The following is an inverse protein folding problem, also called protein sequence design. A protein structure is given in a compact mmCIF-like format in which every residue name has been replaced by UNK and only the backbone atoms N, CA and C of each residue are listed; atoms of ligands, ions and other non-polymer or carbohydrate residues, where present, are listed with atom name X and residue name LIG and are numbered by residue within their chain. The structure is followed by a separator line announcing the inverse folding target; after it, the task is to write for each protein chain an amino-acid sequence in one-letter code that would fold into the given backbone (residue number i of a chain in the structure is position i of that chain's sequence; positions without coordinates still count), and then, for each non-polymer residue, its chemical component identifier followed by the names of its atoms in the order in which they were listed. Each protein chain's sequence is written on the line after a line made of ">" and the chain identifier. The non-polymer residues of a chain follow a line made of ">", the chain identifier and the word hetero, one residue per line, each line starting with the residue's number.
data_IF_010146688692
#
_entry.id   IF_010146688692
#
_cell.length_a   1.000
_cell.length_b   1.000
_cell.length_c   1.000
_cell.angle_alpha   90.00
_cell.angle_beta   90.00
_cell.angle_gamma   90.00
#
_symmetry.space_group_name_H-M   'P 1'
#
loop_
_entity.id
_entity.type
_entity.pdbx_description
1 polymer ?
#
# COMPACT_ATOMS: atom_id res chain seq x y z
N UNK A 1 -7.02 -12.65 7.18
CA UNK A 1 -6.54 -13.47 5.62
C UNK A 1 -5.54 -12.48 5.03
N UNK A 2 -5.45 -10.80 5.08
CA UNK A 2 -4.62 -9.99 4.71
C UNK A 2 -4.56 -8.67 5.44
N UNK A 3 -2.90 -8.64 5.71
CA UNK A 3 -2.14 -8.29 6.22
C UNK A 3 -1.99 -6.63 5.47
N UNK A 4 -1.78 -5.67 5.27
CA UNK A 4 -1.90 -4.32 5.17
C UNK A 4 -0.53 -3.17 5.71
N UNK A 5 0.54 -3.18 5.00
CA UNK A 5 1.30 -2.22 5.92
C UNK A 5 1.66 -0.73 5.19
N UNK A 6 0.72 0.15 6.11
CA UNK A 6 0.19 1.36 5.72
C UNK A 6 -0.89 1.62 5.01
N UNK A 7 -1.19 3.16 5.58
CA UNK A 7 -2.45 3.41 5.90
C UNK A 7 -2.84 4.59 4.90
N UNK A 8 -1.74 4.77 3.48
CA UNK A 8 -1.80 5.76 2.42
C UNK A 8 -2.92 5.23 1.52
N UNK A 9 -2.98 6.18 0.74
CA UNK A 9 -3.78 5.64 -0.73
C UNK A 9 -4.11 4.21 -1.10
N UNK A 10 -2.99 4.25 -1.26
CA UNK A 10 -2.91 2.88 -2.16
C UNK A 10 -3.37 1.34 -1.12
N UNK A 11 -2.59 1.31 -0.29
CA UNK A 11 -3.15 0.60 0.97
C UNK A 11 -4.17 0.33 1.99
N UNK A 12 -5.17 1.61 1.85
CA UNK A 12 -6.56 2.00 2.39
C UNK A 12 -7.21 1.80 0.99
N UNK A 13 -7.73 1.62 -0.33
CA UNK A 13 -8.08 1.39 -1.78
C UNK A 13 -8.02 0.22 -1.72
N UNK A 14 -6.64 -0.63 -1.40
CA UNK A 14 -6.62 -2.23 -1.83
C UNK A 14 -7.41 -2.82 -0.28
N UNK A 15 -7.17 -2.34 0.92
CA UNK A 15 -8.05 -3.06 1.90
C UNK A 15 -9.80 -2.92 1.90
N UNK A 16 -9.72 -1.28 1.35
CA UNK A 16 -11.67 -1.37 1.12
C UNK A 16 -12.02 -2.37 0.31
N UNK A 17 -11.72 -2.36 -1.21
CA UNK A 17 -11.68 -3.49 -2.21
C UNK A 17 -11.79 -5.25 -2.02
N UNK A 18 -10.78 -5.44 -0.90
CA UNK A 18 -10.97 -6.78 -0.40
C UNK A 18 -11.84 -6.77 0.64
N UNK A 19 -12.10 -6.17 1.63
CA UNK A 19 -12.99 -6.04 2.26
C UNK A 19 -14.88 -5.80 1.90
N UNK A 20 -14.80 -4.94 1.12
CA UNK A 20 -16.41 -5.29 0.13
C UNK A 20 -16.40 -6.81 -0.43
N UNK A 21 -15.11 -7.20 -0.73
CA UNK A 21 -15.32 -8.85 -1.53
C UNK A 21 -15.57 -9.74 0.38
N UNK A 22 -15.64 -9.37 1.42
CA UNK A 22 -15.89 -10.31 2.43
C UNK A 22 -14.69 -10.83 3.50
N UNK A 23 -13.32 -10.49 2.53
CA UNK A 23 -11.88 -10.71 3.20
C UNK A 23 -11.57 -10.12 4.25
N UNK A 24 -11.42 -10.88 5.26
CA UNK A 24 -10.63 -10.03 6.93
C UNK A 24 -9.37 -9.76 6.71
N UNK A 25 -9.45 -8.18 6.45
CA UNK A 25 -8.32 -7.30 6.04
C UNK A 25 -7.97 -6.13 6.98
N UNK A 26 -6.82 -6.01 7.51
CA UNK A 26 -6.29 -5.51 8.24
C UNK A 26 -5.17 -4.45 7.85
N UNK A 27 -5.16 -3.35 8.20
CA UNK A 27 -4.10 -2.39 8.05
C UNK A 27 -3.13 -2.14 8.89
N UNK A 28 -2.18 -1.79 8.97
CA UNK A 28 -1.03 -1.51 10.23
C UNK A 28 -0.23 -0.50 10.00
N UNK A 29 -0.74 1.26 10.76
CA UNK A 29 -0.15 2.41 10.26
C UNK A 29 0.57 2.81 11.13
N UNK A 30 2.01 3.22 10.99
CA UNK A 30 3.22 3.87 12.30
C UNK A 30 2.28 5.13 12.67
N UNK A 31 1.94 6.05 12.08
CA UNK A 31 1.59 7.14 12.19
C UNK A 31 -0.22 7.63 13.18
N UNK A 32 -0.01 8.37 14.08
CA UNK A 32 -1.36 8.48 14.51
C UNK A 32 -2.46 8.46 13.20
N UNK A 33 -2.32 9.56 12.50
CA UNK A 33 -3.49 9.84 11.18
C UNK A 33 -3.12 8.64 10.34
N UNK A 34 -4.33 8.42 9.64
CA UNK A 34 -4.41 7.42 8.17
C UNK A 34 -4.02 8.45 7.30
N UNK A 35 -4.09 8.07 5.81
CA UNK A 35 -3.56 8.81 5.02
C UNK A 35 -2.28 9.44 4.17
N UNK A 36 -1.08 8.33 4.94
CA UNK A 36 0.53 8.67 4.87
C UNK A 36 0.42 10.04 4.19
N UNK A 37 1.24 10.30 2.94
CA UNK A 37 1.82 11.62 2.12
C UNK A 37 0.48 12.73 1.78
N UNK A 38 -0.64 11.65 0.88
CA UNK A 38 -1.82 12.42 0.84
C UNK A 38 -2.52 13.57 1.15
N UNK A 39 -2.66 13.63 2.54
CA UNK A 39 -3.44 15.04 2.71
C UNK A 39 -2.23 16.47 2.81
N UNK A 40 -1.03 16.29 2.57
CA UNK A 40 -0.22 17.62 2.21
C UNK A 40 -0.50 17.74 0.99
N UNK A 41 -1.20 17.34 -0.30
CA UNK A 41 -1.62 17.17 -1.47
C UNK A 41 0.42 17.62 -2.29
N UNK A 42 -0.02 18.56 -3.05
CA UNK A 42 1.42 18.89 -3.50
C UNK A 42 2.35 20.04 -2.91
N UNK A 43 3.25 20.14 -2.38
CA UNK A 43 4.06 21.49 -2.12
C UNK A 43 2.81 22.19 -0.92
N UNK A 44 2.14 21.42 0.05
CA UNK A 44 1.76 22.16 0.90
C UNK A 44 0.50 22.93 0.54
N UNK A 45 0.69 22.54 -0.90
CA UNK A 45 -0.99 22.98 -1.47
C UNK A 45 -2.00 21.74 -1.79
N UNK A 46 -3.10 21.76 -1.16
CA UNK A 46 -3.86 20.76 -0.39
C UNK A 46 -5.14 19.96 -1.67
N UNK A 47 -4.25 19.85 -2.93
CA UNK A 47 -4.78 19.65 -4.13
C UNK A 47 -3.98 18.43 -4.47
N UNK A 48 -5.25 17.24 -5.25
CA UNK A 48 -4.33 15.91 -5.91
C UNK A 48 -5.27 15.87 -7.65
N UNK A 49 -4.59 15.53 -8.20
CA UNK A 49 -4.76 15.07 -9.24
C UNK A 49 -4.77 13.54 -9.41
N UNK A 50 -5.98 13.40 -10.87
CA UNK A 50 -6.17 12.12 -11.17
C UNK A 50 -6.46 12.54 -12.41
N UNK A 51 -6.24 10.82 -13.07
CA UNK A 51 -6.50 10.73 -14.57
C UNK A 51 -7.83 10.30 -14.12
N UNK A 52 -8.59 10.15 -15.72
CA UNK A 52 -10.38 9.74 -15.48
C UNK A 52 -10.19 8.70 -15.09
N UNK A 53 -9.46 7.38 -15.79
CA UNK A 53 -9.33 6.15 -14.90
C UNK A 53 -9.48 5.91 -13.57
N UNK A 54 -9.14 6.83 -12.73
CA UNK A 54 -8.72 6.67 -11.32
C UNK A 54 -9.95 7.49 -10.59
N UNK A 55 -10.18 8.92 -11.33
CA UNK A 55 -11.55 8.95 -10.90
C UNK A 55 -12.54 8.87 -10.74
N UNK A 56 -13.02 7.66 -10.90
CA UNK A 56 -13.95 6.21 -10.95
C UNK A 56 -13.95 5.99 -9.21
N UNK A 57 -12.63 5.50 -9.17
CA UNK A 57 -12.73 5.24 -7.70
C UNK A 57 -12.84 6.56 -6.44
N UNK A 58 -12.42 7.52 -7.56
CA UNK A 58 -13.02 8.68 -6.00
C UNK A 58 -14.39 8.99 -6.16
N UNK A 59 -15.01 9.14 -7.44
CA UNK A 59 -16.43 9.19 -7.10
C UNK A 59 -17.30 7.51 -6.43
N UNK A 60 -16.41 6.67 -6.34
CA UNK A 60 -17.02 5.30 -5.50
C UNK A 60 -16.98 5.74 -4.26
N UNK A 61 -15.97 6.77 -3.62
CA UNK A 61 -15.29 7.20 -2.37
C UNK A 61 -16.39 8.45 -2.19
N UNK A 62 -17.59 9.16 -2.97
CA UNK A 62 -17.72 10.72 -2.92
C UNK A 62 -17.26 11.48 -2.64
N UNK A 63 -16.15 11.44 -3.44
CA UNK A 63 -14.79 12.77 -2.93
C UNK A 63 -15.41 13.54 -4.15
N UNK A 64 -15.55 14.96 -4.12
CA UNK A 64 -15.75 16.05 -5.42
C UNK A 64 -14.22 15.97 -5.93
N UNK A 65 -14.85 15.78 -7.08
CA UNK A 65 -13.63 16.23 -8.47
C UNK A 65 -13.88 17.16 -8.81
N UNK A 66 -13.19 18.05 -9.76
CA UNK A 66 -13.43 19.27 -10.70
C UNK A 66 -12.41 19.20 -11.68
N UNK A 67 -13.02 18.36 -12.93
CA UNK A 67 -11.88 18.42 -14.47
C UNK A 67 -11.14 19.94 -14.65
N UNK A 68 -10.05 20.10 -14.50
CA UNK A 68 -8.59 21.01 -15.09
C UNK A 68 -8.26 20.88 -16.21
N UNK A 69 -8.15 19.71 -16.88
CA UNK A 69 -7.87 19.40 -17.85
C UNK A 69 -8.33 18.26 -19.22
N UNK A 70 -8.72 18.68 -20.12
CA UNK A 70 -9.29 17.03 -20.62
C UNK A 70 -8.64 15.49 -19.78
N UNK A 71 -9.63 14.96 -19.53
CA UNK A 71 -8.95 13.80 -18.46
C UNK A 71 -7.77 13.62 -17.57
N UNK A 72 -7.87 14.94 -16.88
CA UNK A 72 -7.12 15.22 -15.47
C UNK A 72 -8.42 16.02 -15.04
N UNK A 73 -8.17 15.41 -13.06
CA UNK A 73 -8.70 15.76 -12.65
C UNK A 73 -8.40 16.34 -10.95
N UNK A 74 -8.77 17.40 -10.56
CA UNK A 74 -8.20 17.80 -9.23
C UNK A 74 -9.30 18.10 -8.22
N UNK A 75 -8.81 16.97 -6.85
CA UNK A 75 -9.51 17.09 -5.60
C UNK A 75 -8.99 18.14 -4.77
N UNK A 76 -10.32 17.94 -3.47
CA UNK A 76 -9.09 18.30 -2.45
C UNK A 76 -8.49 16.94 -1.88
N UNK A 77 -7.37 16.98 -0.94
CA UNK A 77 -6.67 16.31 -0.40
C UNK A 77 -6.59 15.73 0.74
N UNK A 78 -7.24 16.56 1.47
CA UNK A 78 -7.96 16.81 3.00
C UNK A 78 -9.28 15.34 2.61
N UNK A 79 -10.14 16.29 1.82
CA UNK A 79 -11.59 15.08 1.38
C UNK A 79 -11.33 13.80 1.15
N UNK A 80 -10.42 14.06 -0.05
CA UNK A 80 -10.03 12.74 -0.63
C UNK A 80 -9.33 11.15 0.22
N UNK A 81 -8.14 11.91 1.26
CA UNK A 81 -7.72 11.01 2.25
C UNK A 81 -8.95 10.37 3.49
N UNK A 82 -9.68 11.44 3.64
CA UNK A 82 -10.40 11.44 5.05
C UNK A 82 -11.77 10.40 4.12
N UNK A 83 -12.32 10.74 3.38
CA UNK A 83 -13.22 9.68 2.42
C UNK A 83 -12.96 8.84 2.29
N UNK A 84 -11.51 7.85 1.59
CA UNK A 84 -11.20 6.81 1.37
C UNK A 84 -10.98 6.18 3.01
N UNK A 85 -10.45 6.74 3.72
CA UNK A 85 -10.49 6.37 5.29
C UNK A 85 -11.87 5.60 5.66
N UNK A 86 -12.29 6.78 5.64
CA UNK A 86 -13.67 6.68 6.06
C UNK A 86 -14.69 5.25 5.17
N UNK A 87 -13.98 5.29 3.86
CA UNK A 87 -15.19 4.10 3.14
C UNK A 87 -14.32 2.53 3.24
N UNK A 88 -13.16 2.99 3.55
CA UNK A 88 -12.26 1.50 3.65
C UNK A 88 -12.76 1.27 5.53
N UNK A 89 -12.79 1.79 6.25
CA UNK A 89 -13.00 1.27 7.79
C UNK A 89 -14.76 1.06 7.80
N UNK A 90 -15.97 1.40 6.74
CA UNK A 90 -17.44 1.55 6.40
C UNK A 90 -17.22 -0.49 5.68
N UNK A 91 -16.36 -0.26 4.92
CA UNK A 91 -15.92 -1.74 4.57
C UNK A 91 -16.14 -2.88 5.24
N UNK A 92 -15.01 -2.63 6.35
CA UNK A 92 -15.44 -3.44 6.98
C UNK A 92 -13.71 -3.90 7.72
N UNK A 93 -12.82 -3.57 6.69
CA UNK A 93 -11.48 -3.30 7.28
C UNK A 93 -11.12 -2.95 8.63
N UNK A 94 -9.89 -3.01 9.21
CA UNK A 94 -9.69 -2.87 10.66
C UNK A 94 -8.56 -1.99 10.35
N UNK A 95 -8.46 -0.72 10.73
CA UNK A 95 -6.65 -0.15 10.82
C UNK A 95 -6.34 0.15 12.25
N UNK A 96 -5.21 -0.50 12.51
CA UNK A 96 -4.53 -0.05 13.75
C UNK A 96 -3.17 1.04 13.12
N UNK A 97 -3.67 2.22 13.58
CA UNK A 97 -2.65 2.87 14.20
C UNK A 97 -1.57 3.17 15.16
N UNK A 98 -0.80 3.66 15.18
CA UNK A 98 0.77 3.77 16.28
C UNK A 98 1.02 2.30 16.48
N UNK A 99 1.15 1.42 14.94
CA UNK A 99 1.54 0.36 15.27
C UNK A 99 2.99 0.16 14.40
N UNK A 100 3.83 0.32 14.26
CA UNK A 100 5.21 -0.08 13.26
C UNK A 100 5.57 -1.79 13.19
N UNK A 101 5.62 -2.11 11.68
CA UNK A 101 6.24 -3.62 10.78
C UNK A 101 7.59 -3.60 11.42
N UNK A 102 7.71 -4.68 12.32
CA UNK A 102 9.00 -4.76 12.44
C UNK A 102 9.91 -6.00 12.24
N UNK A 103 9.10 -6.79 11.93
CA UNK A 103 9.43 -8.04 10.70
C UNK A 103 8.67 -8.90 10.25
N UNK A 104 8.81 -10.16 9.76
CA UNK A 104 7.97 -10.83 8.97
C UNK A 104 7.91 -11.98 9.69
N UNK A 105 6.83 -13.28 9.22
CA UNK A 105 6.68 -14.52 10.29
C UNK A 105 7.08 -15.52 8.71
N UNK A 106 8.30 -16.27 8.61
CA UNK A 106 8.50 -17.26 7.88
C UNK A 106 7.71 -18.31 8.15
N UNK A 107 7.39 -19.45 7.34
CA UNK A 107 6.91 -20.61 7.29
C UNK A 107 7.35 -21.64 6.20
N UNK A 108 6.83 -22.75 6.32
CA UNK A 108 7.36 -23.84 4.80
C UNK A 108 7.55 -23.17 3.25
N UNK A 109 8.25 -23.43 2.74
CA UNK A 109 8.36 -22.77 1.63
C UNK A 109 8.81 -21.45 1.31
N UNK A 110 9.34 -20.83 2.66
CA UNK A 110 9.63 -19.63 2.28
C UNK A 110 8.57 -18.69 2.37
N UNK A 111 7.02 -18.66 2.85
CA UNK A 111 6.47 -18.43 2.38
C UNK A 111 6.14 -17.19 3.91
N UNK A 112 5.91 -15.97 3.51
CA UNK A 112 5.42 -14.88 4.43
C UNK A 112 4.03 -15.35 4.79
N UNK A 113 3.88 -15.49 5.98
CA UNK A 113 2.51 -15.67 6.78
C UNK A 113 1.97 -14.83 8.12
N UNK A 114 2.69 -13.40 8.26
CA UNK A 114 2.40 -12.74 9.04
C UNK A 114 3.37 -11.59 8.75
N UNK A 115 2.82 -10.72 10.09
CA UNK A 115 3.43 -9.38 10.03
C UNK A 115 4.52 -9.87 12.09
N UNK A 116 5.53 -9.29 12.02
CA UNK A 116 5.81 -9.12 13.44
C UNK A 116 5.70 -7.63 13.77
N UNK A 117 4.92 -6.96 14.59
CA UNK A 117 4.10 -5.75 15.06
C UNK A 117 4.74 -5.29 16.52
N UNK A 118 5.39 -3.75 16.49
CA UNK A 118 5.47 -3.43 17.74
C UNK A 118 4.79 -1.96 17.65
N UNK A 119 4.66 -1.19 19.10
CA UNK A 119 4.25 -0.16 19.16
C UNK A 119 5.18 1.23 18.77
N UNK A 120 4.52 2.26 17.71
CA UNK A 120 5.66 3.14 17.06
C UNK A 120 6.50 4.20 18.20
N UNK A 121 5.28 4.07 19.33
CA UNK A 121 6.14 4.90 20.46
C UNK A 121 7.13 3.88 21.13
N UNK A 122 7.48 2.78 21.16
CA UNK A 122 8.67 1.88 21.75
C UNK A 122 9.73 2.11 21.26
N UNK A 123 9.31 2.25 19.30
CA UNK A 123 10.74 1.96 19.09
C UNK A 123 10.73 4.20 18.72
N UNK A 124 10.22 5.04 19.22
CA UNK A 124 10.54 6.43 19.08
C UNK A 124 11.24 6.60 20.51
N UNK A 125 10.74 6.09 21.58
CA UNK A 125 11.66 5.83 22.77
C UNK A 125 12.47 5.11 23.40
N UNK A 126 12.88 4.48 22.35
CA UNK A 126 14.17 3.68 21.92
C UNK A 126 14.16 2.83 23.38
N UNK A 127 12.62 2.45 23.81
CA UNK A 127 12.64 1.40 24.66
C UNK A 127 13.30 -0.30 23.95
N UNK A 128 13.72 -1.53 25.07
CA UNK A 128 13.46 -2.94 24.70
C UNK A 128 12.32 -3.33 25.08
N UNK A 129 11.47 -3.51 24.23
CA UNK A 129 10.31 -4.06 24.13
C UNK A 129 10.07 -5.49 23.30
N UNK A 130 9.55 -6.44 23.38
CA UNK A 130 10.14 -7.25 22.24
C UNK A 130 8.18 -7.31 21.83
N UNK A 131 7.92 -7.40 20.43
CA UNK A 131 7.21 -7.29 19.47
C UNK A 131 6.16 -8.11 19.79
N UNK A 132 4.81 -8.55 19.17
CA UNK A 132 3.75 -9.35 19.20
C UNK A 132 3.67 -9.70 17.04
N UNK A 133 3.49 -10.75 17.34
CA UNK A 133 3.45 -11.65 15.71
C UNK A 133 2.03 -11.77 15.39
N UNK A 134 1.24 -11.53 14.30
CA UNK A 134 0.13 -11.70 13.61
C UNK A 134 0.09 -12.44 12.68
N UNK A 135 -0.64 -13.40 12.48
CA UNK A 135 -0.78 -14.21 11.10
C UNK A 135 -1.32 -14.12 10.11
N UNK A 136 -1.52 -13.60 8.91
CA UNK A 136 -2.06 -13.74 7.37
C UNK A 136 -1.56 -14.48 6.29
N UNK A 137 -2.82 -15.02 5.63
CA UNK A 137 -2.61 -15.56 4.46
C UNK A 137 -1.77 -15.01 2.80
N UNK A 138 -1.83 -13.80 3.20
CA UNK A 138 -1.21 -12.91 2.37
C UNK A 138 -0.53 -11.28 3.25
N UNK A 139 0.18 -10.74 2.41
CA UNK A 139 0.93 -8.98 3.03
C UNK A 139 1.22 -8.47 1.82
N UNK A 140 0.28 -7.35 2.21
CA UNK A 140 0.80 -5.89 1.11
C UNK A 140 1.51 -4.79 1.70
N UNK A 141 2.80 -4.92 0.99
CA UNK A 141 3.42 -3.56 1.49
C UNK A 141 3.21 -2.22 0.65
N UNK A 142 2.32 -1.39 1.41
CA UNK A 142 1.90 -0.52 0.95
C UNK A 142 2.60 0.86 1.59
N UNK A 143 3.90 0.77 2.18
CA UNK A 143 4.92 2.03 3.22
C UNK A 143 5.14 2.90 2.05
N UNK A 144 5.11 2.73 0.83
CA UNK A 144 5.03 3.90 0.13
C UNK A 144 6.97 4.15 0.00
N UNK A 145 7.51 5.35 -0.70
CA UNK A 145 8.97 4.95 -1.23
C UNK A 145 9.94 4.08 -0.15
N UNK A 146 9.32 4.21 1.06
CA UNK A 146 10.10 3.01 2.00
C UNK A 146 10.48 1.72 1.87
N UNK A 147 9.31 1.25 1.45
CA UNK A 147 9.50 -0.23 1.16
C UNK A 147 9.69 -1.16 2.41
N UNK A 148 9.43 -1.17 3.26
CA UNK A 148 9.57 -1.35 4.58
C UNK A 148 10.44 -3.01 5.24
N UNK A 149 8.57 -3.23 4.17
CA UNK A 149 8.24 -4.82 4.11
C UNK A 149 9.66 -5.42 3.10
N UNK A 150 9.58 -5.23 2.08
CA UNK A 150 10.61 -5.81 0.80
C UNK A 150 11.85 -5.86 1.91
N UNK A 151 12.20 -4.26 2.46
CA UNK A 151 13.85 -4.24 3.18
C UNK A 151 14.03 -5.28 3.80
N UNK A 152 12.65 -5.56 4.75
CA UNK A 152 13.02 -6.53 5.63
C UNK A 152 13.49 -8.30 5.07
N UNK A 153 12.78 -8.24 3.69
CA UNK A 153 12.94 -9.94 3.07
C UNK A 153 14.34 -9.88 2.89
N UNK A 154 14.50 -8.42 2.17
CA UNK A 154 16.01 -8.85 1.35
C UNK A 154 17.22 -8.73 2.24
N UNK A 155 17.24 -8.07 3.43
CA UNK A 155 18.34 -7.69 4.38
C UNK A 155 18.31 -8.45 5.85
N UNK A 156 16.80 -8.90 5.97
CA UNK A 156 17.02 -10.46 7.14
C UNK A 156 16.90 -11.04 6.67
N UNK A 157 15.95 -11.65 5.57
CA UNK A 157 15.99 -12.96 5.30
C UNK A 157 16.63 -13.35 4.05
N UNK A 158 17.57 -12.78 3.40
CA UNK A 158 18.28 -12.89 2.62
C UNK A 158 17.15 -13.12 0.92
N UNK A 159 15.81 -12.90 1.17
CA UNK A 159 15.34 -13.31 0.29
C UNK A 159 14.93 -12.74 -1.03
N UNK A 160 15.09 -13.32 -2.26
CA UNK A 160 15.00 -12.90 -3.20
C UNK A 160 13.67 -12.58 -3.73
N UNK A 161 13.63 -11.08 -4.43
CA UNK A 161 12.44 -10.53 -5.03
C UNK A 161 12.18 -11.22 -5.93
N UNK A 162 11.31 -11.17 -6.82
CA UNK A 162 10.53 -11.27 -7.91
C UNK A 162 11.17 -9.54 -9.21
N UNK A 163 11.87 -9.46 -8.78
CA UNK A 163 12.62 -8.30 -9.67
C UNK A 163 14.07 -8.36 -10.09
N UNK A 164 14.42 -7.58 -11.15
CA UNK A 164 15.67 -8.15 -12.34
C UNK A 164 17.26 -8.57 -11.42
N UNK A 165 17.12 -7.59 -9.91
CA UNK A 165 18.55 -8.01 -9.11
C UNK A 165 17.86 -8.39 -7.85
N UNK A 166 16.89 -9.23 -7.72
CA UNK A 166 16.88 -10.24 -6.60
C UNK A 166 15.87 -9.49 -5.69
N UNK A 167 16.40 -7.98 -5.27
CA UNK A 167 16.51 -6.64 -3.86
C UNK A 167 15.46 -5.86 -4.73
N UNK A 168 15.92 -4.61 -3.74
CA UNK A 168 14.98 -3.53 -3.72
C UNK A 168 15.67 -2.54 -4.42
N UNK A 169 15.50 -2.37 -5.77
CA UNK A 169 15.90 -1.33 -6.97
C UNK A 169 15.87 0.01 -6.93
N UNK A 170 15.38 0.62 -5.65
CA UNK A 170 15.43 1.66 -5.50
C UNK A 170 14.54 2.39 -6.47
N UNK A 171 13.65 3.93 -5.88
CA UNK A 171 12.57 4.62 -6.99
C UNK A 171 13.81 5.37 -7.63
N UNK A 172 13.81 5.26 -8.69
CA UNK A 172 14.45 6.73 -9.61
C UNK A 172 13.89 8.42 -9.93
N UNK A 173 14.30 9.08 -10.28
CA UNK A 173 14.10 10.22 -10.68
C UNK A 173 12.58 10.68 -10.96
N UNK A 174 11.79 11.81 -11.20
CA UNK A 174 10.51 11.78 -11.37
C UNK A 174 10.16 11.68 -13.01
N UNK A 175 9.62 10.67 -13.48
CA UNK A 175 9.04 11.08 -14.59
C UNK A 175 7.61 10.71 -14.43
N UNK A 176 6.49 11.32 -14.02
CA UNK A 176 4.92 10.78 -14.30
C UNK A 176 4.25 10.23 -14.53
N UNK A 177 4.25 10.25 -16.08
CA UNK A 177 3.82 9.55 -17.56
C UNK A 177 4.17 7.79 -17.25
N UNK A 178 5.69 7.83 -17.13
CA UNK A 178 6.16 6.72 -17.03
C UNK A 178 5.90 6.02 -15.69
N UNK A 179 6.01 6.56 -14.56
CA UNK A 179 5.58 6.42 -12.79
C UNK A 179 4.67 5.66 -13.21
N UNK A 180 3.10 6.58 -13.06
CA UNK A 180 2.23 5.96 -13.45
C UNK A 180 1.52 5.11 -14.50
N UNK A 181 1.87 4.39 -15.47
CA UNK A 181 2.40 3.49 -16.66
C UNK A 181 2.89 2.25 -15.39
N UNK A 182 3.91 2.02 -15.14
CA UNK A 182 4.83 1.51 -14.79
C UNK A 182 4.05 0.96 -13.50
N UNK A 183 3.45 1.72 -12.26
CA UNK A 183 2.92 1.08 -11.36
C UNK A 183 1.86 -0.14 -10.93
N UNK A 184 1.00 0.09 -12.15
CA UNK A 184 -0.07 -1.19 -12.55
C UNK A 184 0.82 -2.42 -12.92
N UNK A 185 1.84 -2.27 -13.70
CA UNK A 185 2.71 -3.33 -14.22
C UNK A 185 3.43 -4.01 -12.79
N UNK A 186 4.18 -3.32 -12.29
CA UNK A 186 4.75 -3.52 -10.74
C UNK A 186 4.01 -3.90 -9.42
N UNK A 187 2.95 -3.75 -9.57
CA UNK A 187 1.81 -4.17 -8.21
C UNK A 187 1.29 -5.90 -8.55
N UNK A 188 2.18 -6.19 -8.22
CA UNK A 188 2.01 -7.56 -7.96
C UNK A 188 3.08 -8.53 -6.83
N UNK A 189 2.36 -9.93 -6.99
CA UNK A 189 3.39 -10.73 -5.62
C UNK A 189 4.91 -10.95 -5.96
N UNK A 190 5.59 -9.87 -5.41
CA UNK A 190 7.46 -9.87 -5.27
C UNK A 190 7.81 -10.64 -4.32
N UNK A 191 7.02 -11.69 -3.41
CA UNK A 191 7.60 -12.70 -3.08
C UNK A 191 6.85 -13.85 -2.39
N UNK A 192 6.88 -15.05 -2.25
CA UNK A 192 5.79 -15.95 -1.68
C UNK A 192 5.03 -15.24 -0.32
N UNK A 193 3.44 -14.71 -1.16
CA UNK A 193 2.39 -13.97 0.35
C UNK A 193 3.12 -12.68 0.77
N UNK A 194 3.48 -11.96 -0.63
CA UNK A 194 3.92 -10.62 -0.13
C UNK A 194 3.85 -9.49 -1.58
N UNK A 195 2.88 -8.92 -1.57
CA UNK A 195 2.23 -7.91 -2.59
C UNK A 195 3.01 -6.92 -2.52
N UNK A 196 3.46 -6.25 -3.77
CA UNK A 196 3.70 -4.29 -3.19
C UNK A 196 2.34 -3.56 -4.26
N UNK A 197 1.88 -2.47 -3.47
CA UNK A 197 1.22 -1.39 -4.30
C UNK A 197 1.87 0.09 -3.66
N UNK A 198 1.32 0.96 -4.83
CA UNK A 198 1.60 2.04 -4.41
C UNK A 198 3.18 2.61 -4.92
N UNK A 199 4.04 3.50 -4.32
CA UNK A 199 4.82 3.78 -4.18
C UNK A 199 6.21 2.64 -3.92
N UNK A 200 5.36 1.55 -3.20
CA UNK A 200 6.38 0.09 -2.57
C UNK A 200 6.19 -0.04 -4.51
N UNK A 201 5.73 -0.54 -4.88
CA UNK A 201 5.37 -1.21 -5.99
C UNK A 201 6.65 -0.56 -7.07
N UNK A 202 6.87 0.56 -7.10
CA UNK A 202 8.00 1.46 -7.98
C UNK A 202 8.88 1.39 -7.76
N UNK A 203 9.45 1.73 -6.27
CA UNK A 203 10.68 1.43 -5.92
C UNK A 203 10.85 -0.01 -5.53
N UNK A 204 10.37 -0.94 -5.32
CA UNK A 204 10.80 -2.34 -5.61
C UNK A 204 11.25 -3.10 -6.74
N UNK A 205 10.39 -2.14 -7.97
CA UNK A 205 10.86 -2.46 -9.30
C UNK A 205 11.67 -1.67 -9.82
N UNK A 206 12.33 -0.27 -9.10
CA UNK A 206 13.39 0.75 -9.56
C UNK A 206 12.86 1.15 -11.07
N UNK A 207 12.04 1.59 -10.83
CA UNK A 207 11.01 2.47 -11.84
C UNK A 207 10.91 4.25 -11.19
N UNK A 208 10.71 5.05 -12.14
CA UNK A 208 10.85 6.43 -11.58
C UNK A 208 9.27 6.76 -10.21
N UNK A 209 9.43 7.92 -10.14
CA UNK A 209 8.27 8.67 -9.07
C UNK A 209 7.72 9.32 -9.56
N UNK A 210 6.26 10.04 -9.15
CA UNK A 210 5.23 10.52 -9.92
C UNK A 210 5.19 11.89 -9.78
N UNK A 211 5.11 12.22 -8.46
CA UNK A 211 4.74 13.32 -7.70
C UNK A 211 3.29 13.70 -6.93
N UNK A 212 2.70 14.82 -7.39
CA UNK A 212 0.92 14.54 -6.41
C UNK A 212 0.64 14.34 -7.43
N UNK A 213 0.42 13.14 -7.91
CA UNK A 213 -0.58 12.89 -8.84
C UNK A 213 -0.85 11.16 -8.16
N UNK A 214 -1.95 10.96 -8.26
CA UNK A 214 -2.05 9.74 -7.70
C UNK A 214 -3.57 8.35 -8.14
N UNK A 215 -3.65 9.00 -9.12
CA UNK A 215 -4.44 8.12 -9.89
C UNK A 215 -3.85 6.62 -10.16
N UNK A 216 -2.24 6.58 -10.17
CA UNK A 216 -1.68 5.43 -10.18
C UNK A 216 -1.50 4.81 -8.78
N UNK A 217 -1.77 5.63 -7.31
CA UNK A 217 -1.69 4.82 -6.58
C UNK A 217 -2.95 4.23 -6.07
N UNK A 218 -4.56 5.05 -6.48
CA UNK A 218 -5.32 4.25 -6.04
C UNK A 218 -5.95 2.57 -7.03
N UNK A 219 -5.44 2.89 -8.54
CA UNK A 219 -5.48 1.86 -9.44
C UNK A 219 -4.71 0.73 -8.97
N UNK A 220 -3.24 0.86 -8.25
CA UNK A 220 -2.57 0.04 -7.90
C UNK A 220 -3.26 -0.54 -6.50
N UNK A 221 -3.60 0.06 -5.66
CA UNK A 221 -4.40 -0.23 -4.65
C UNK A 221 -5.67 -1.11 -4.85
N UNK A 222 -6.34 -1.02 -5.96
CA UNK A 222 -7.40 -1.90 -6.44
C UNK A 222 -7.00 -3.22 -7.02
N UNK A 223 -5.73 -2.87 -8.12
CA UNK A 223 -5.17 -4.00 -8.59
C UNK A 223 -4.91 -5.27 -7.53
N UNK A 224 -3.94 -4.58 -6.44
CA UNK A 224 -2.96 -5.40 -5.15
C UNK A 224 -4.17 -6.05 -4.46
N UNK A 225 -5.52 -5.38 -4.47
CA UNK A 225 -7.09 -6.72 -4.22
C UNK A 225 -6.78 -7.55 -4.53
N UNK A 226 -7.29 -7.34 -6.09
CA UNK A 226 -7.34 -8.19 -7.38
C UNK A 226 -5.94 -9.95 -6.63
N UNK A 227 -4.99 -9.41 -7.29
CA UNK A 227 -3.69 -10.14 -6.92
C UNK A 227 -3.64 -10.93 -5.59
N UNK A 228 -4.23 -10.52 -4.51
CA UNK A 228 -4.66 -10.58 -3.08
C UNK A 228 -5.58 -11.96 -3.18
N UNK A 229 -6.59 -11.53 -3.83
CA UNK A 229 -7.52 -12.61 -4.21
C UNK A 229 -7.96 -13.52 -4.78
N UNK A 230 -6.68 -13.37 -6.32
CA UNK A 230 -6.29 -14.63 -6.91
C UNK A 230 -5.35 -15.57 -6.07
N UNK A 231 -4.66 -14.98 -5.31
CA UNK A 231 -3.93 -15.96 -4.51
C UNK A 231 -4.76 -16.65 -3.29
N UNK A 232 -5.23 -15.82 -2.63
CA UNK A 232 -6.44 -16.36 -1.74
C UNK A 232 -7.27 -17.49 -2.21
N UNK A 233 -7.59 -17.50 -3.31
CA UNK A 233 -8.33 -19.06 -4.21
C UNK A 233 -7.23 -19.95 -4.63
N UNK A 234 -6.04 -19.62 -5.01
CA UNK A 234 -5.31 -20.92 -5.11
C UNK A 234 -4.69 -21.51 -4.07
N UNK A 235 -4.88 -20.65 -2.64
CA UNK A 235 -4.72 -21.51 -1.22
C UNK A 235 -5.86 -21.93 -0.59
N UNK A 236 -6.76 -21.75 -1.63
CA UNK A 236 -8.19 -22.66 -0.88
C UNK A 236 -8.39 -24.27 -1.60
N UNK A 237 -7.55 -24.57 -2.66
CA UNK A 237 -7.51 -25.80 -3.45
C UNK A 237 -6.75 -26.30 -3.33
N UNK A 238 -5.71 -25.45 -2.70
CA UNK A 238 -4.02 -26.31 -2.52
C UNK A 238 -4.44 -27.40 -1.03
#
# INVERSE_FOLDING_TARGET
>A
DVAVGGAGPAGMTAAYYLAKEGIKTVIFERSLRPGGGMPGGGMMFNTIVVQEEAKEILDEFDVRTKEYEKGYYIADSVEASSAICFKTVQAGAKIFNLMSIEDVMIREHDRITGLVLNWSAVTLAGLHVDPLSMRSRVVIDATGHASEICHIVVNKLGGKLRTEGGGVMGEKSMWAEVAERKVMENTKEVYPGLIVAGMAANAVCGTPRMGAIFGGMLLSGKRAAEVALEILQQLKVS
#
